data_IF_844691690744
#
_entry.id   IF_844691690744
#
_cell.length_a   1.000
_cell.length_b   1.000
_cell.length_c   1.000
_cell.angle_alpha   90.00
_cell.angle_beta   90.00
_cell.angle_gamma   90.00
#
_symmetry.space_group_name_H-M   'P 1'
#
loop_
_entity.id
_entity.type
_entity.pdbx_description
1 polymer ?
#
# COMPACT_ATOMS: atom_id res chain seq x y z
N UNK A 1 15.12 -56.84 6.47
CA UNK A 1 13.85 -55.76 6.69
C UNK A 1 14.74 -54.89 7.40
N UNK A 2 15.69 -53.26 6.96
CA UNK A 2 15.81 -52.59 7.20
C UNK A 2 15.64 -51.45 6.26
N UNK A 3 14.42 -50.78 6.44
CA UNK A 3 13.64 -49.78 5.24
C UNK A 3 14.62 -48.26 5.57
N UNK A 4 15.76 -48.11 5.68
CA UNK A 4 16.64 -46.54 5.98
C UNK A 4 15.62 -45.58 5.01
N UNK A 5 14.16 -45.22 5.48
CA UNK A 5 13.63 -43.91 4.54
C UNK A 5 14.63 -42.69 5.34
N UNK A 6 15.57 -42.42 4.52
CA UNK A 6 16.59 -40.99 4.59
C UNK A 6 15.52 -40.07 4.72
N UNK A 7 14.78 -39.11 5.56
CA UNK A 7 14.69 -38.54 5.97
C UNK A 7 14.85 -37.05 5.32
N UNK A 8 14.81 -36.32 3.94
CA UNK A 8 15.52 -35.40 3.64
C UNK A 8 14.82 -34.46 4.14
N UNK A 9 15.51 -33.89 5.65
CA UNK A 9 15.05 -33.12 5.74
C UNK A 9 15.17 -31.52 5.16
N UNK A 10 13.71 -31.14 4.74
CA UNK A 10 13.52 -29.98 4.19
C UNK A 10 13.53 -28.74 5.23
N UNK A 11 15.28 -28.27 5.44
CA UNK A 11 15.09 -26.99 6.08
C UNK A 11 14.59 -26.25 5.86
N UNK A 12 13.57 -25.43 5.95
CA UNK A 12 12.88 -24.32 5.63
C UNK A 12 13.87 -23.32 5.43
N UNK A 13 14.05 -22.68 4.58
CA UNK A 13 15.34 -21.56 4.43
C UNK A 13 14.93 -20.49 5.95
N UNK A 14 15.58 -20.31 6.56
CA UNK A 14 15.29 -19.19 7.40
C UNK A 14 14.54 -17.90 6.69
N UNK A 15 13.07 -17.54 7.56
CA UNK A 15 12.58 -16.48 7.05
C UNK A 15 13.41 -15.10 7.48
N UNK A 16 13.77 -14.12 5.69
CA UNK A 16 14.40 -13.37 5.79
C UNK A 16 13.96 -12.33 7.41
N UNK A 17 15.49 -11.41 7.64
CA UNK A 17 15.29 -10.66 9.11
C UNK A 17 14.82 -9.57 8.19
N UNK A 18 14.20 -8.55 9.77
CA UNK A 18 13.74 -7.45 9.36
C UNK A 18 14.94 -6.56 8.59
N UNK A 19 16.17 -6.62 9.56
CA UNK A 19 17.13 -5.82 9.15
C UNK A 19 18.21 -6.15 7.48
N UNK A 20 17.43 -7.68 7.29
CA UNK A 20 18.06 -8.04 5.46
C UNK A 20 16.83 -6.79 4.78
N UNK A 21 15.68 -6.72 5.10
CA UNK A 21 14.22 -6.42 4.59
C UNK A 21 14.82 -4.88 4.32
N UNK A 22 15.24 -4.04 5.24
CA UNK A 22 15.66 -3.12 5.99
C UNK A 22 16.59 -2.46 4.41
N UNK A 23 17.75 -3.60 4.36
CA UNK A 23 18.77 -3.03 3.83
C UNK A 23 18.53 -2.95 2.38
N UNK A 24 17.66 -4.54 1.95
CA UNK A 24 17.08 -4.57 0.67
C UNK A 24 16.43 -2.90 0.21
N UNK A 25 15.39 -2.70 1.35
CA UNK A 25 14.70 -2.05 0.78
C UNK A 25 15.75 -0.89 0.65
N UNK A 26 16.51 0.03 1.76
CA UNK A 26 17.76 1.10 1.06
C UNK A 26 18.19 0.80 0.05
N UNK A 27 18.75 -0.38 -0.72
CA UNK A 27 19.21 -0.48 -1.58
C UNK A 27 18.28 -0.21 -2.90
N UNK A 28 17.19 -0.48 -2.94
CA UNK A 28 16.58 -0.08 -4.28
C UNK A 28 15.70 1.38 -3.94
N UNK A 29 15.70 1.75 -2.83
CA UNK A 29 15.65 3.23 -2.81
C UNK A 29 16.80 4.36 -3.55
N UNK A 30 18.30 3.93 -2.79
CA UNK A 30 18.92 4.52 -3.83
C UNK A 30 19.28 4.55 -4.61
N UNK A 31 19.06 3.00 -5.66
CA UNK A 31 18.94 3.00 -7.19
C UNK A 31 17.90 3.63 -7.57
N UNK A 32 16.81 3.72 -7.33
CA UNK A 32 15.46 4.65 -7.75
C UNK A 32 15.91 5.77 -7.56
N UNK A 33 16.84 6.34 -6.59
CA UNK A 33 17.30 7.81 -6.98
C UNK A 33 17.94 8.18 -7.85
N UNK A 34 19.11 7.78 -7.88
CA UNK A 34 20.10 7.50 -8.99
C UNK A 34 19.61 7.04 -10.17
N UNK A 35 18.61 6.83 -10.84
CA UNK A 35 17.35 6.66 -12.01
C UNK A 35 16.64 8.18 -11.97
N UNK A 36 16.24 8.60 -11.07
CA UNK A 36 15.33 9.73 -11.09
C UNK A 36 16.36 10.62 -11.33
N UNK A 37 17.98 10.80 -10.91
CA UNK A 37 18.73 11.96 -11.29
C UNK A 37 18.61 11.63 -12.98
N UNK A 38 18.87 10.67 -13.62
CA UNK A 38 18.95 10.43 -15.03
C UNK A 38 17.86 11.17 -15.83
N UNK A 39 17.15 10.75 -14.98
CA UNK A 39 15.56 11.14 -15.73
C UNK A 39 15.26 12.30 -15.46
N UNK A 40 16.12 13.40 -15.01
CA UNK A 40 15.98 14.83 -15.10
C UNK A 40 16.32 15.61 -16.51
N UNK A 41 17.04 14.67 -16.96
CA UNK A 41 17.94 15.35 -18.53
C UNK A 41 16.24 14.96 -19.37
N UNK A 42 15.46 16.17 -19.69
CA UNK A 42 14.55 15.44 -20.52
C UNK A 42 15.23 15.17 -22.17
N UNK A 43 16.52 15.58 -22.70
CA UNK A 43 17.05 14.92 -24.01
C UNK A 43 17.44 13.92 -23.40
N UNK A 44 17.04 12.98 -22.69
CA UNK A 44 17.96 11.98 -22.93
C UNK A 44 17.27 10.96 -23.37
N UNK A 45 17.87 10.31 -24.51
CA UNK A 45 16.84 8.97 -25.42
C UNK A 45 16.58 7.73 -24.75
N UNK A 46 16.94 7.45 -23.35
CA UNK A 46 16.99 6.17 -22.65
C UNK A 46 15.99 6.90 -21.97
N UNK A 47 15.08 7.58 -21.84
CA UNK A 47 14.69 8.20 -20.57
C UNK A 47 13.21 7.10 -20.81
N UNK A 48 12.13 6.66 -21.34
CA UNK A 48 11.34 5.25 -21.41
C UNK A 48 12.11 4.53 -20.67
N UNK A 49 13.29 3.47 -21.17
CA UNK A 49 14.12 2.70 -20.74
C UNK A 49 14.50 2.72 -18.58
N UNK A 50 14.85 4.07 -18.42
CA UNK A 50 14.92 4.96 -17.47
C UNK A 50 13.26 4.96 -16.34
N UNK A 51 12.59 5.20 -17.19
CA UNK A 51 11.57 5.00 -16.04
C UNK A 51 10.65 3.70 -16.38
N UNK A 52 11.08 2.42 -16.96
CA UNK A 52 10.95 1.06 -16.90
C UNK A 52 11.27 0.48 -15.31
N UNK A 53 13.06 1.48 -15.37
CA UNK A 53 13.99 0.99 -14.56
C UNK A 53 13.33 1.03 -12.73
N UNK A 54 13.10 2.65 -13.13
CA UNK A 54 12.46 3.33 -12.03
C UNK A 54 11.24 2.61 -11.27
N UNK A 55 10.35 2.27 -12.32
CA UNK A 55 9.51 1.34 -11.72
C UNK A 55 9.50 0.21 -11.26
N UNK A 56 10.31 -0.37 -11.21
CA UNK A 56 11.02 -1.87 -11.18
C UNK A 56 11.39 -1.82 -9.46
N UNK A 57 12.43 -0.67 -9.30
CA UNK A 57 12.84 -0.34 -7.85
C UNK A 57 11.75 0.25 -7.28
N UNK A 58 10.71 1.20 -7.64
CA UNK A 58 9.65 1.42 -6.68
C UNK A 58 8.51 0.69 -6.15
N UNK A 59 8.44 -0.54 -7.09
CA UNK A 59 7.71 -1.61 -7.05
C UNK A 59 8.31 -3.08 -6.31
N UNK A 60 9.76 -2.58 -6.10
CA UNK A 60 10.21 -3.62 -5.22
C UNK A 60 10.22 -3.06 -3.89
N UNK A 61 10.52 -1.66 -3.67
CA UNK A 61 10.41 -1.19 -2.20
C UNK A 61 8.97 -1.22 -1.74
N UNK A 62 8.03 -0.99 -2.69
CA UNK A 62 6.42 -1.43 -1.75
C UNK A 62 6.34 -2.68 -1.69
N UNK A 63 6.71 -3.55 -2.42
CA UNK A 63 6.46 -4.93 -1.56
C UNK A 63 7.56 -5.52 -0.25
N UNK A 64 8.68 -4.59 -0.70
CA UNK A 64 9.39 -4.65 0.89
C UNK A 64 8.76 -4.29 2.10
N UNK A 65 8.51 -2.69 2.20
CA UNK A 65 7.62 -2.22 2.99
C UNK A 65 6.22 -2.59 3.08
N UNK A 66 5.71 -3.63 2.51
CA UNK A 66 4.89 -4.26 3.01
C UNK A 66 4.98 -5.60 3.67
N UNK A 67 5.97 -6.14 3.41
CA UNK A 67 6.83 -7.27 4.18
C UNK A 67 7.67 -6.49 5.94
N UNK A 68 7.64 -5.35 6.17
CA UNK A 68 8.08 -4.78 6.92
C UNK A 68 7.01 -4.22 7.98
N UNK A 69 5.94 -3.99 7.21
CA UNK A 69 4.33 -3.66 7.91
C UNK A 69 3.86 -5.09 8.71
N UNK A 70 3.99 -5.81 7.48
CA UNK A 70 3.44 -7.09 7.86
C UNK A 70 4.02 -7.71 9.35
N UNK A 71 5.35 -7.86 9.34
CA UNK A 71 6.33 -7.66 10.70
C UNK A 71 6.07 -6.86 11.99
N UNK A 72 5.79 -5.50 11.46
CA UNK A 72 5.97 -4.93 12.69
C UNK A 72 4.51 -5.16 13.19
N UNK A 73 3.57 -5.25 12.86
CA UNK A 73 1.98 -5.59 12.76
C UNK A 73 2.16 -7.24 13.88
N UNK A 74 2.56 -8.01 13.62
CA UNK A 74 3.14 -9.42 13.69
C UNK A 74 3.39 -9.58 15.40
N UNK A 75 3.81 -8.74 15.78
CA UNK A 75 4.43 -8.14 17.33
C UNK A 75 3.38 -7.74 18.54
N UNK A 76 2.47 -7.06 18.10
CA UNK A 76 1.38 -6.61 18.52
C UNK A 76 0.65 -7.51 19.08
N UNK A 77 0.02 -8.87 18.34
CA UNK A 77 -1.66 -10.07 18.68
C UNK A 77 -1.15 -10.66 19.59
N UNK A 78 -0.54 -10.24 20.78
CA UNK A 78 -0.32 -11.34 21.69
C UNK A 78 -1.01 -11.07 23.01
N UNK A 79 -1.88 -9.94 22.89
CA UNK A 79 -2.30 -9.68 24.40
C UNK A 79 -3.70 -8.92 23.84
N UNK A 80 -4.76 -9.51 23.37
CA UNK A 80 -6.07 -9.47 23.32
C UNK A 80 -6.95 -10.84 23.89
N UNK A 81 -6.37 -11.30 24.57
CA UNK A 81 -7.64 -12.25 25.53
C UNK A 81 -9.06 -11.78 25.64
N UNK A 82 -10.12 -11.91 24.92
CA UNK A 82 -11.11 -12.14 25.23
C UNK A 82 -12.15 -10.87 25.95
N UNK A 83 -12.29 -10.16 25.14
CA UNK A 83 -14.44 -10.05 25.53
C UNK A 83 -14.78 -9.97 24.64
N UNK A 84 -15.63 -10.91 24.23
CA UNK A 84 -16.90 -11.24 23.71
C UNK A 84 -17.96 -10.21 23.87
N UNK A 85 -18.63 -9.28 23.46
CA UNK A 85 -20.12 -9.13 23.96
C UNK A 85 -20.80 -8.66 22.27
N UNK A 86 -21.68 -9.62 21.83
CA UNK A 86 -22.72 -9.93 20.74
C UNK A 86 -24.12 -8.91 20.63
N UNK A 87 -23.99 -7.77 20.84
CA UNK A 87 -25.32 -7.10 21.07
C UNK A 87 -25.81 -6.42 19.18
N UNK A 88 -26.33 -7.09 18.67
CA UNK A 88 -26.84 -6.75 17.52
C UNK A 88 -28.50 -6.83 17.90
N UNK A 89 -28.86 -4.89 18.04
CA UNK A 89 -30.36 -4.61 17.60
C UNK A 89 -30.74 -3.71 16.50
N UNK A 90 -31.27 -4.50 15.58
CA UNK A 90 -32.05 -3.70 14.78
C UNK A 90 -33.23 -3.29 15.72
N UNK A 91 -33.35 -2.03 15.70
CA UNK A 91 -34.89 -1.13 15.87
C UNK A 91 -35.00 -0.28 14.64
N UNK A 92 -35.90 -0.52 13.32
CA UNK A 92 -36.56 0.16 12.66
C UNK A 92 -37.27 1.44 13.13
N UNK A 93 -36.85 2.57 13.27
CA UNK A 93 -37.80 3.61 13.42
C UNK A 93 -38.65 4.85 12.43
N UNK A 94 -39.11 4.50 11.58
CA UNK A 94 -39.89 5.78 10.40
C UNK A 94 -39.84 6.68 11.11
N UNK A 95 -39.29 7.85 10.99
CA UNK A 95 -40.15 9.58 11.00
C UNK A 95 -39.97 9.68 9.44
N UNK A 96 -40.75 10.64 8.92
CA UNK A 96 -40.95 10.94 7.74
C UNK A 96 -41.12 12.43 8.47
N UNK A 97 -40.23 13.36 7.46
CA UNK A 97 -40.44 15.03 7.44
C UNK A 97 -39.66 15.09 6.21
N UNK A 98 -41.19 16.14 5.40
CA UNK A 98 -40.99 16.93 4.46
C UNK A 98 -40.53 18.16 3.96
N UNK A 99 -39.46 18.73 3.28
CA UNK A 99 -39.01 19.78 3.55
C UNK A 99 -38.81 19.80 1.93
N UNK A 100 -39.64 20.34 1.16
CA UNK A 100 -39.67 20.70 -0.41
C UNK A 100 -39.33 22.40 -0.62
N UNK A 101 -38.44 22.49 -1.37
CA UNK A 101 -38.16 23.99 -2.23
C UNK A 101 -36.87 23.96 -3.07
N UNK A 102 -36.22 23.39 -3.81
CA UNK A 102 -36.97 24.15 -5.58
C UNK A 102 -37.03 25.76 -5.47
N UNK A 103 -36.58 25.77 -7.29
CA UNK A 103 -36.04 26.85 -7.22
C UNK A 103 -35.00 27.66 -6.99
N UNK A 104 -33.87 28.69 -7.50
CA UNK A 104 -34.17 28.86 -8.79
C UNK A 104 -32.80 28.92 -9.74
N UNK A 105 -32.59 28.90 -10.97
CA UNK A 105 -31.49 29.20 -12.12
C UNK A 105 -31.89 30.80 -11.78
N UNK A 106 -30.76 31.28 -11.88
CA UNK A 106 -29.70 32.58 -11.86
C UNK A 106 -29.03 33.39 -12.82
N UNK A 107 -29.27 33.40 -14.00
CA UNK A 107 -29.47 33.70 -15.49
C UNK A 107 -28.14 35.39 -14.88
N UNK A 108 -27.29 35.54 -16.20
CA UNK A 108 -26.60 36.54 -16.68
C UNK A 108 -26.73 37.39 -15.72
N UNK A 109 -25.15 38.39 -16.27
CA UNK A 109 -24.83 39.68 -16.84
C UNK A 109 -23.75 39.87 -17.99
N UNK A 110 -24.45 39.71 -18.98
CA UNK A 110 -23.98 41.09 -20.24
C UNK A 110 -23.82 42.49 -19.44
N UNK A 111 -22.69 43.14 -19.98
CA UNK A 111 -22.55 44.53 -20.30
C UNK A 111 -22.02 45.55 -18.98
N UNK A 112 -20.90 45.64 -20.19
CA UNK A 112 -20.69 47.57 -19.83
C UNK A 112 -19.22 48.06 -19.39
N UNK A 113 -18.99 48.47 -20.64
CA UNK A 113 -18.13 49.83 -20.93
C UNK A 113 -16.54 50.12 -19.86
N UNK A 114 -15.46 50.26 -20.09
CA UNK A 114 -15.07 51.23 -20.55
C UNK A 114 -13.74 50.94 -21.59
#
# INVERSE_FOLDING_TARGET
MVDKKETKENCPLPAETEEELRSRWETHRLAFEAVMERLDDPKNPDNAALTEEAQVHLSAMLKIQGKLDEKSEGDDEKDKEKSEDKGKEKTKNKSKDEGKSDDTEGKDAEGGEK
#
